data_IF_111326208626
#
_entry.id   IF_111326208626
#
_cell.length_a   1.000
_cell.length_b   1.000
_cell.length_c   1.000
_cell.angle_alpha   90.00
_cell.angle_beta   90.00
_cell.angle_gamma   90.00
#
_symmetry.space_group_name_H-M   'P 1'
#
loop_
_entity.id
_entity.type
_entity.pdbx_description
1 polymer ?
#
# COMPACT_ATOMS: atom_id res chain seq x y z
N UNK A 1 -33.42 -0.84 -23.04
CA UNK A 1 -32.94 -1.40 -22.26
C UNK A 1 -33.23 -0.46 -20.88
N UNK A 2 -34.01 -0.18 -21.00
CA UNK A 2 -34.72 1.13 -20.24
C UNK A 2 -35.73 0.82 -18.99
N UNK A 3 -36.39 -0.18 -18.83
CA UNK A 3 -37.61 -0.70 -18.21
C UNK A 3 -37.38 -2.02 -17.43
N UNK A 4 -36.20 -2.31 -16.98
CA UNK A 4 -36.52 -3.41 -15.85
C UNK A 4 -35.07 -3.14 -15.35
N UNK A 5 -34.84 -2.62 -14.03
CA UNK A 5 -34.34 -2.43 -12.96
C UNK A 5 -33.77 -3.27 -12.52
N UNK A 6 -32.82 -4.03 -13.11
CA UNK A 6 -31.48 -5.13 -12.93
C UNK A 6 -30.33 -4.85 -12.25
N UNK A 7 -29.95 -3.75 -12.40
CA UNK A 7 -28.89 -3.15 -11.35
C UNK A 7 -29.05 -3.33 -9.88
N UNK A 8 -28.30 -3.38 -9.47
CA UNK A 8 -28.27 -3.45 -7.77
C UNK A 8 -27.35 -2.69 -7.15
N UNK A 9 -27.46 -1.86 -6.45
CA UNK A 9 -26.61 -1.21 -5.03
C UNK A 9 -26.93 -1.26 -4.09
N UNK A 10 -25.43 -2.29 -3.54
CA UNK A 10 -25.36 -2.52 -1.74
C UNK A 10 -24.60 -1.53 -1.17
N UNK A 11 -24.96 -0.92 -0.22
CA UNK A 11 -24.77 -0.13 0.67
C UNK A 11 -24.66 -1.04 2.24
N UNK A 12 -22.89 -0.91 2.77
CA UNK A 12 -22.75 -1.47 3.96
C UNK A 12 -22.04 -0.29 4.75
N UNK A 13 -22.67 -0.13 5.89
CA UNK A 13 -21.90 0.92 7.21
C UNK A 13 -20.69 0.08 6.97
N UNK A 14 -19.38 0.55 7.22
CA UNK A 14 -18.21 -0.32 7.55
C UNK A 14 -17.67 0.82 8.90
N UNK A 15 -17.86 2.21 9.20
CA UNK A 15 -17.70 2.54 10.67
C UNK A 15 -18.57 2.29 11.91
N UNK A 16 -19.63 1.95 11.08
CA UNK A 16 -20.52 1.46 12.19
C UNK A 16 -21.04 0.31 12.52
N UNK A 17 -19.83 -1.18 11.87
CA UNK A 17 -20.36 -2.28 11.52
C UNK A 17 -19.75 -3.08 13.43
N UNK A 18 -20.30 -3.40 13.89
CA UNK A 18 -19.71 -4.03 14.98
C UNK A 18 -18.95 -5.10 14.70
N UNK A 19 -19.27 -5.90 13.55
CA UNK A 19 -18.46 -7.04 13.63
C UNK A 19 -17.09 -6.78 12.36
N UNK A 20 -16.58 -5.94 12.27
CA UNK A 20 -15.29 -5.69 11.91
C UNK A 20 -14.17 -5.18 13.01
N UNK A 21 -13.29 -5.72 13.30
CA UNK A 21 -12.10 -4.95 14.12
C UNK A 21 -11.98 -3.69 13.14
N UNK A 22 -11.04 -2.89 14.20
CA UNK A 22 -10.58 -1.70 14.08
C UNK A 22 -9.34 -1.44 13.44
N UNK A 23 -8.81 -2.29 12.94
CA UNK A 23 -7.53 -2.36 11.97
C UNK A 23 -8.46 -2.56 10.29
N UNK A 24 -9.14 -3.63 10.40
CA UNK A 24 -9.69 -3.93 8.77
C UNK A 24 -10.67 -2.89 8.60
N UNK A 25 -11.42 -2.08 9.43
CA UNK A 25 -12.10 -0.89 8.90
C UNK A 25 -11.36 -0.02 8.26
N UNK A 26 -10.17 0.05 9.03
CA UNK A 26 -8.82 0.90 8.46
C UNK A 26 -8.24 0.97 7.34
N UNK A 27 -8.26 -0.38 7.43
CA UNK A 27 -7.61 -0.90 6.05
C UNK A 27 -8.91 -0.82 4.55
N UNK A 28 -10.15 -1.41 5.20
CA UNK A 28 -11.06 -0.98 4.24
C UNK A 28 -11.69 0.40 3.79
N UNK A 29 -11.43 0.77 4.46
CA UNK A 29 -11.46 2.25 4.23
C UNK A 29 -10.53 2.70 2.94
N UNK A 30 -9.12 2.51 3.45
CA UNK A 30 -8.29 3.09 2.11
C UNK A 30 -8.64 2.02 0.66
N UNK A 31 -8.94 0.53 1.51
CA UNK A 31 -9.16 -0.48 0.06
C UNK A 31 -10.43 0.25 -1.05
N UNK A 32 -11.23 0.81 -0.04
CA UNK A 32 -12.47 1.40 -0.97
C UNK A 32 -12.67 2.56 -1.59
N UNK A 33 -11.77 3.66 -1.19
CA UNK A 33 -10.80 4.63 -1.94
C UNK A 33 -12.18 5.77 -2.25
N UNK A 34 -12.84 5.66 -3.96
CA UNK A 34 -14.03 6.47 -4.48
C UNK A 34 -15.46 5.71 -4.02
N UNK A 35 -14.96 4.10 -3.45
CA UNK A 35 -16.44 3.83 -3.66
C UNK A 35 -16.66 4.17 -2.12
N UNK A 36 -16.12 4.69 -1.10
CA UNK A 36 -16.87 4.89 0.49
C UNK A 36 -17.26 6.59 0.55
N UNK A 37 -18.18 6.06 0.99
CA UNK A 37 -19.02 7.98 1.46
C UNK A 37 -18.47 8.26 2.39
N UNK A 38 -18.46 9.86 2.86
CA UNK A 38 -18.28 10.96 3.64
C UNK A 38 -18.72 10.33 4.99
N UNK A 39 -20.16 9.46 5.38
CA UNK A 39 -20.11 8.78 6.13
C UNK A 39 -19.76 7.87 6.49
N UNK A 40 -18.70 6.83 5.74
CA UNK A 40 -18.17 6.09 6.19
C UNK A 40 -18.90 4.70 5.47
N UNK A 41 -20.11 4.89 4.62
CA UNK A 41 -20.70 3.85 3.85
C UNK A 41 -20.17 3.46 2.87
N UNK A 42 -19.27 2.22 2.21
CA UNK A 42 -18.99 1.23 1.59
C UNK A 42 -20.65 1.31 0.21
N UNK A 43 -20.29 1.69 -0.78
CA UNK A 43 -21.39 1.29 -2.10
C UNK A 43 -20.88 0.70 -3.40
N UNK A 44 -21.41 -1.05 -3.64
CA UNK A 44 -21.15 -1.49 -4.49
C UNK A 44 -22.27 -1.56 -5.85
N UNK A 45 -21.83 -1.04 -6.69
CA UNK A 45 -22.78 -1.08 -7.58
C UNK A 45 -22.48 -2.40 -8.56
N UNK A 46 -23.42 -2.83 -9.14
CA UNK A 46 -23.65 -4.34 -9.89
C UNK A 46 -24.48 -4.03 -10.56
N UNK A 47 -24.25 -4.15 -11.87
CA UNK A 47 -24.97 -4.18 -13.47
C UNK A 47 -24.62 -4.74 -14.35
N UNK A 48 -23.77 -5.90 -13.99
CA UNK A 48 -23.03 -6.25 -15.45
C UNK A 48 -23.89 -7.67 -16.27
N UNK A 49 -24.96 -8.04 -15.63
CA UNK A 49 -25.83 -9.46 -15.78
C UNK A 49 -27.07 -8.64 -15.86
N UNK A 50 -27.74 -9.36 -16.98
CA UNK A 50 -29.45 -9.30 -17.38
C UNK A 50 -30.17 -9.27 -16.64
N UNK A 51 -29.90 -10.45 -14.97
CA UNK A 51 -30.91 -10.54 -14.03
C UNK A 51 -30.13 -9.74 -12.67
N UNK A 52 -31.55 -9.35 -12.01
CA UNK A 52 -31.26 -9.05 -10.59
C UNK A 52 -30.27 -9.89 -9.83
N UNK A 53 -31.21 -10.84 -9.57
CA UNK A 53 -30.19 -12.19 -8.77
C UNK A 53 -28.78 -12.30 -9.01
N UNK A 54 -28.29 -12.28 -10.33
CA UNK A 54 -27.01 -12.45 -10.71
C UNK A 54 -26.38 -11.02 -10.26
N UNK A 55 -26.68 -10.00 -10.20
CA UNK A 55 -26.30 -8.77 -10.08
C UNK A 55 -26.03 -8.24 -8.37
N UNK A 56 -26.53 -8.97 -7.62
CA UNK A 56 -26.80 -9.51 -6.47
C UNK A 56 -26.00 -10.17 -6.09
N UNK A 57 -25.75 -11.14 -6.42
CA UNK A 57 -24.53 -12.47 -5.78
C UNK A 57 -23.24 -11.65 -6.45
N UNK A 58 -23.13 -10.77 -7.81
CA UNK A 58 -22.08 -10.11 -7.91
C UNK A 58 -21.63 -9.18 -6.83
N UNK A 59 -22.81 -8.84 -6.19
CA UNK A 59 -22.38 -7.30 -5.16
C UNK A 59 -21.87 -7.86 -3.74
N UNK A 60 -22.36 -9.06 -3.45
CA UNK A 60 -22.29 -10.10 -2.26
C UNK A 60 -20.54 -10.70 -2.99
N UNK A 61 -20.40 -11.08 -3.81
CA UNK A 61 -18.90 -11.71 -3.90
C UNK A 61 -18.06 -9.91 -3.71
N UNK A 62 -18.28 -8.96 -4.75
CA UNK A 62 -17.11 -7.75 -4.44
C UNK A 62 -16.67 -7.69 -3.15
N UNK A 63 -18.01 -7.19 -2.19
CA UNK A 63 -18.04 -7.08 -0.67
C UNK A 63 -17.12 -8.28 -0.26
N UNK A 64 -17.10 -10.01 0.25
CA UNK A 64 -16.66 -10.47 0.55
C UNK A 64 -15.50 -10.50 -0.11
N UNK A 65 -14.71 -10.13 -1.44
CA UNK A 65 -13.92 -10.22 -1.59
C UNK A 65 -12.65 -8.71 -1.21
N UNK A 66 -13.44 -7.52 -0.61
CA UNK A 66 -12.74 -6.55 -0.01
C UNK A 66 -12.37 -6.71 0.95
N UNK A 67 -13.40 -7.25 1.61
CA UNK A 67 -13.44 -7.59 3.70
C UNK A 67 -12.01 -8.57 3.65
N UNK A 68 -12.28 -9.71 2.42
CA UNK A 68 -10.76 -10.68 2.55
C UNK A 68 -9.71 -10.36 2.38
N UNK A 69 -9.50 -9.03 1.37
CA UNK A 69 -8.28 -8.11 1.52
C UNK A 69 -8.01 -7.38 2.19
N UNK A 70 -9.01 -6.61 3.06
CA UNK A 70 -8.84 -5.90 4.03
C UNK A 70 -8.62 -6.48 5.82
N UNK A 71 -8.71 -7.84 5.60
CA UNK A 71 -8.43 -9.09 7.03
C UNK A 71 -7.13 -9.24 6.58
N UNK A 72 -6.40 -8.91 5.36
CA UNK A 72 -5.05 -9.70 5.34
C UNK A 72 -4.21 -8.79 5.89
N UNK A 73 -3.24 -8.79 6.95
CA UNK A 73 -2.49 -8.30 7.74
C UNK A 73 -1.28 -7.79 6.86
N UNK A 74 -1.09 -6.77 6.35
CA UNK A 74 0.35 -6.54 5.71
C UNK A 74 1.41 -6.84 6.49
N UNK A 75 2.20 -7.74 5.75
CA UNK A 75 3.38 -8.64 6.40
C UNK A 75 4.57 -7.27 6.82
N UNK A 76 5.07 -6.62 8.17
CA UNK A 76 5.71 -6.08 8.50
C UNK A 76 7.17 -6.06 7.97
N UNK A 77 7.62 -4.99 7.13
CA UNK A 77 8.74 -4.74 6.40
C UNK A 77 10.21 -4.62 7.54
N UNK A 78 10.84 -5.29 7.66
CA UNK A 78 12.13 -5.31 8.12
C UNK A 78 13.16 -4.52 7.63
N UNK A 79 13.47 -3.32 8.40
CA UNK A 79 14.63 -2.97 7.29
C UNK A 79 15.76 -3.49 7.16
N UNK A 80 16.40 -3.97 5.95
CA UNK A 80 17.82 -4.32 5.64
C UNK A 80 19.01 -3.62 6.20
N UNK A 81 20.00 -4.15 6.85
CA UNK A 81 20.91 -3.21 7.16
C UNK A 81 21.92 -3.10 5.58
N UNK A 82 22.92 -2.78 5.47
CA UNK A 82 23.83 -2.15 4.81
C UNK A 82 24.41 -3.33 3.69
N UNK A 83 24.61 -3.66 3.19
CA UNK A 83 25.40 -5.32 2.20
C UNK A 83 27.16 -4.99 2.81
N UNK A 84 27.33 -5.90 2.67
CA UNK A 84 28.73 -6.03 2.75
C UNK A 84 29.40 -5.40 2.41
N UNK A 85 29.67 -5.99 1.08
CA UNK A 85 30.13 -4.56 -0.46
C UNK A 85 30.23 -3.52 -0.19
N UNK A 86 28.81 -3.42 0.19
CA UNK A 86 28.46 -1.52 0.32
C UNK A 86 29.53 -1.07 1.49
N UNK A 87 29.43 -1.82 2.51
CA UNK A 87 30.46 -1.37 3.62
C UNK A 87 32.15 -1.26 2.92
N UNK A 88 32.05 -2.26 2.49
CA UNK A 88 33.98 -2.67 2.31
C UNK A 88 34.04 -1.22 1.51
N UNK A 89 33.38 -1.14 0.19
CA UNK A 89 33.62 -0.11 -0.87
C UNK A 89 33.49 1.39 0.06
N UNK A 90 32.91 1.85 0.95
CA UNK A 90 32.68 2.78 1.69
C UNK A 90 34.45 3.07 2.38
N UNK A 91 34.98 2.42 2.74
CA UNK A 91 35.91 2.14 3.57
C UNK A 91 37.23 2.21 2.56
N UNK A 92 37.16 1.43 1.44
CA UNK A 92 38.07 1.60 0.42
C UNK A 92 38.32 2.90 -0.25
N UNK A 93 37.17 3.51 -0.59
CA UNK A 93 36.83 4.77 -0.83
C UNK A 93 37.40 6.05 -0.41
N UNK A 94 37.36 5.76 1.43
CA UNK A 94 37.36 6.53 2.41
C UNK A 94 39.05 6.32 2.56
N UNK A 95 39.74 5.31 2.43
CA UNK A 95 41.19 5.13 2.44
C UNK A 95 42.13 5.63 1.19
N UNK A 96 41.00 5.64 -0.38
CA UNK A 96 41.60 6.39 -1.97
C UNK A 96 41.78 7.67 -1.12
N UNK A 97 40.85 8.24 -0.63
CA UNK A 97 40.25 9.52 -0.76
C UNK A 97 41.12 10.07 0.69
N UNK A 98 42.07 9.50 1.43
CA UNK A 98 42.70 9.97 1.97
C UNK A 98 44.34 10.07 1.84
N UNK A 99 44.71 9.34 0.93
CA UNK A 99 45.93 8.72 0.31
C UNK A 99 45.83 10.27 -0.56
N UNK A 100 44.50 10.42 -1.21
CA UNK A 100 44.75 11.70 -2.72
C UNK A 100 44.68 12.74 -1.70
N UNK A 101 44.21 13.34 -0.50
CA UNK A 101 44.60 14.17 0.31
C UNK A 101 45.86 14.34 0.60
N UNK A 102 46.56 13.25 1.29
CA UNK A 102 48.09 13.34 1.60
C UNK A 102 49.14 13.39 0.42
N UNK A 103 49.18 12.90 -0.69
CA UNK A 103 49.67 13.64 -1.83
C UNK A 103 49.73 14.86 -2.52
N UNK A 104 48.54 15.67 -1.99
CA UNK A 104 47.98 17.01 -2.49
C UNK A 104 48.74 17.89 -1.43
N UNK A 105 49.03 17.43 -0.27
CA UNK A 105 50.09 18.28 0.64
C UNK A 105 51.34 18.64 -0.03
N UNK A 106 51.80 19.71 -0.35
CA UNK A 106 52.90 20.50 -0.54
C UNK A 106 53.82 19.74 0.34
N UNK A 107 55.04 19.33 0.12
CA UNK A 107 56.13 19.32 0.82
C UNK A 107 56.65 20.38 1.02
N UNK A 108 56.33 20.88 2.14
CA UNK A 108 56.65 22.13 2.82
C UNK A 108 58.11 21.60 3.38
N UNK A 109 59.21 21.56 2.66
CA UNK A 109 60.55 21.28 3.05
C UNK A 109 61.26 21.52 1.98
N UNK A 110 61.59 22.06 1.04
CA UNK A 110 62.99 22.31 0.26
C UNK A 110 63.27 23.72 0.05
N UNK A 111 63.75 24.27 1.30
CA UNK A 111 64.82 25.34 1.30
C UNK A 111 65.71 25.53 2.45
N UNK A 112 66.85 24.72 2.91
CA UNK A 112 68.13 24.59 3.42
C UNK A 112 69.17 24.02 2.92
#
# INVERSE_FOLDING_TARGET
>A
VNKVATAVQLRFDVLNSPSLAADVKTRLVKLAGKRMTEAGVLVIEAGRFRTQEQNREDAIQRLKELVRKAGEKPKQRRKTKPTEASKEERLKGKKKRGETKKSRKNPTGIFE
#
